data_IF_554946160791
#
_entry.id   IF_554946160791
#
_cell.length_a   1.000
_cell.length_b   1.000
_cell.length_c   1.000
_cell.angle_alpha   90.00
_cell.angle_beta   90.00
_cell.angle_gamma   90.00
#
_symmetry.space_group_name_H-M   'P 1'
#
loop_
_entity.id
_entity.type
_entity.pdbx_description
1 polymer ?
#
# COMPACT_ATOMS: atom_id res chain seq x y z
N UNK A 1 13.99 15.95 13.86
CA UNK A 1 12.74 15.68 14.11
C UNK A 1 12.34 14.05 14.32
N UNK A 2 13.20 12.79 14.36
CA UNK A 2 13.25 11.61 13.89
C UNK A 2 11.78 11.05 14.58
N UNK A 3 10.50 10.55 14.61
CA UNK A 3 10.57 9.50 15.61
C UNK A 3 10.52 8.42 15.53
N UNK A 4 11.02 7.63 16.74
CA UNK A 4 11.33 6.92 16.79
C UNK A 4 10.26 5.46 17.54
N UNK A 5 10.16 4.90 16.62
CA UNK A 5 9.34 3.64 16.52
C UNK A 5 9.79 2.34 17.18
N UNK A 6 9.61 2.68 18.71
CA UNK A 6 10.07 1.13 19.54
C UNK A 6 8.86 0.59 19.33
N UNK A 7 9.68 -0.51 18.46
CA UNK A 7 9.35 -2.10 18.46
C UNK A 7 9.09 -2.69 19.57
N UNK A 8 7.99 -2.04 20.39
CA UNK A 8 7.19 -2.82 21.55
C UNK A 8 7.30 -4.44 21.23
N UNK A 9 6.90 -5.58 21.68
CA UNK A 9 5.77 -6.36 21.27
C UNK A 9 3.82 -6.09 21.36
N UNK A 10 3.35 -6.76 20.16
CA UNK A 10 1.98 -6.22 20.04
C UNK A 10 1.39 -6.95 21.29
N UNK A 11 0.95 -6.15 22.29
CA UNK A 11 0.59 -6.50 23.60
C UNK A 11 -0.91 -6.34 23.48
N UNK A 12 -2.44 -7.36 23.16
CA UNK A 12 -3.43 -6.79 23.47
C UNK A 12 -3.99 -6.29 22.21
N UNK A 13 -5.13 -6.32 21.77
CA UNK A 13 -6.17 -5.92 20.78
C UNK A 13 -6.61 -3.96 21.02
N UNK A 14 -6.23 -4.17 22.35
CA UNK A 14 -6.88 -3.11 23.36
C UNK A 14 -5.76 -1.55 22.49
N UNK A 15 -4.38 -2.37 23.22
CA UNK A 15 -3.41 -1.36 23.34
C UNK A 15 -3.02 -0.82 22.02
N UNK A 16 -2.81 -1.57 21.13
CA UNK A 16 -2.15 -1.28 20.29
C UNK A 16 -3.23 -0.28 18.91
N UNK A 17 -4.91 -0.46 19.09
CA UNK A 17 -5.33 0.61 18.89
C UNK A 17 -5.37 1.93 19.06
N UNK A 18 -5.23 2.21 20.30
CA UNK A 18 -4.71 3.34 21.52
C UNK A 18 -3.82 3.89 20.71
N UNK A 19 -2.18 3.03 20.96
CA UNK A 19 -1.35 3.43 20.40
C UNK A 19 -1.33 3.94 19.16
N UNK A 20 -2.11 3.25 17.46
CA UNK A 20 -2.61 3.84 16.65
C UNK A 20 -3.15 4.90 16.64
N UNK A 21 -4.10 5.27 17.27
CA UNK A 21 -4.71 6.69 17.64
C UNK A 21 -3.93 7.72 17.73
N UNK A 22 -3.22 7.46 18.96
CA UNK A 22 -2.12 8.62 19.30
C UNK A 22 -1.02 8.87 18.18
N UNK A 23 -0.64 7.82 17.20
CA UNK A 23 -0.27 8.15 16.14
C UNK A 23 -0.79 8.75 15.21
N UNK A 24 -1.61 8.68 15.21
CA UNK A 24 -2.66 9.28 13.61
C UNK A 24 -2.41 10.72 14.25
N UNK A 25 -2.71 10.96 15.73
CA UNK A 25 -3.10 12.47 16.21
C UNK A 25 -1.47 13.07 15.77
N UNK A 26 -0.71 12.42 16.40
CA UNK A 26 0.74 13.01 16.22
C UNK A 26 1.13 13.44 14.64
N UNK A 27 0.69 12.54 13.89
CA UNK A 27 0.86 12.43 12.38
C UNK A 27 0.17 13.61 11.36
N UNK A 28 -0.78 14.18 12.46
CA UNK A 28 -1.89 15.21 12.40
C UNK A 28 -2.67 15.38 10.76
N UNK A 29 -3.15 13.62 11.05
CA UNK A 29 -4.11 12.67 9.52
C UNK A 29 -5.24 12.48 10.21
N UNK A 30 -6.37 12.43 9.38
CA UNK A 30 -7.39 11.90 10.01
C UNK A 30 -7.92 10.60 10.75
N UNK A 31 -8.81 10.72 11.44
CA UNK A 31 -8.68 9.67 12.02
C UNK A 31 -9.34 8.42 11.10
N UNK A 32 -8.55 7.35 10.66
CA UNK A 32 -8.55 6.36 9.74
C UNK A 32 -8.28 5.09 10.97
N UNK A 33 -8.92 3.80 10.52
CA UNK A 33 -8.68 2.06 10.94
C UNK A 33 -7.36 1.71 10.15
N UNK A 34 -7.03 0.79 11.16
CA UNK A 34 -4.97 0.06 10.76
C UNK A 34 -4.73 -0.21 9.42
N UNK A 35 -6.46 -0.89 9.61
CA UNK A 35 -6.66 -1.75 7.86
C UNK A 35 -6.81 -0.74 6.62
N UNK A 36 -7.54 0.55 6.85
CA UNK A 36 -7.11 1.35 6.00
C UNK A 36 -5.98 2.06 5.89
N UNK A 37 -4.99 2.31 6.53
CA UNK A 37 -3.52 2.75 6.08
C UNK A 37 -2.89 1.34 6.01
N UNK A 38 -2.86 0.38 6.00
CA UNK A 38 -2.53 -1.01 5.66
C UNK A 38 -3.25 -0.95 3.85
N UNK A 39 -4.24 -0.23 3.56
CA UNK A 39 -4.71 -0.20 2.38
C UNK A 39 -4.10 1.21 1.56
N UNK A 40 -4.01 1.87 1.72
CA UNK A 40 -3.19 3.28 1.14
C UNK A 40 -1.63 2.58 1.17
N UNK A 41 -1.07 1.83 2.06
CA UNK A 41 0.14 1.40 1.64
C UNK A 41 0.33 0.49 0.98
N UNK A 42 -0.95 -0.47 0.07
CA UNK A 42 -0.47 -1.30 -0.45
C UNK A 42 -0.60 -0.65 -1.82
N UNK A 43 -2.05 0.27 -2.31
CA UNK A 43 -2.11 1.25 -3.41
C UNK A 43 -0.63 1.48 -3.70
N UNK A 44 -0.18 2.45 -2.94
CA UNK A 44 1.00 3.16 -2.90
C UNK A 44 2.46 2.37 -3.55
N UNK A 45 2.67 0.98 -3.21
CA UNK A 45 3.67 0.48 -3.29
C UNK A 45 3.30 0.07 -4.79
N UNK A 46 1.77 -0.37 -4.97
CA UNK A 46 1.08 -1.15 -6.46
C UNK A 46 1.48 0.24 -7.36
N UNK A 47 1.16 1.59 -6.82
CA UNK A 47 1.12 2.68 -8.04
C UNK A 47 3.13 2.96 -8.26
N UNK A 48 3.91 2.10 -7.91
CA UNK A 48 5.08 2.63 -8.26
C UNK A 48 5.58 1.33 -9.30
N UNK A 49 5.12 0.73 -9.81
CA UNK A 49 5.11 -0.39 -10.52
C UNK A 49 5.37 -1.74 -10.00
N UNK A 50 5.26 -2.07 -8.94
CA UNK A 50 5.78 -2.76 -8.23
C UNK A 50 4.75 -4.28 -8.22
N UNK A 51 5.35 -5.33 -8.89
CA UNK A 51 4.36 -6.53 -9.08
C UNK A 51 3.17 -6.64 -8.26
N UNK A 52 1.98 -7.26 -8.28
CA UNK A 52 1.14 -7.46 -7.16
C UNK A 52 1.34 -8.69 -6.46
N UNK A 53 1.69 -9.64 -7.13
CA UNK A 53 2.31 -11.00 -6.35
C UNK A 53 3.79 -10.59 -5.50
N UNK A 54 4.22 -9.73 -5.73
CA UNK A 54 5.27 -9.19 -4.45
C UNK A 54 4.84 -8.10 -3.37
N UNK A 55 3.70 -7.30 -3.79
CA UNK A 55 2.89 -6.23 -2.92
C UNK A 55 1.96 -7.23 -1.79
N UNK A 56 1.87 -8.59 -2.15
CA UNK A 56 1.13 -9.66 -1.98
C UNK A 56 1.74 -10.51 -0.54
N UNK A 57 3.17 -10.62 -0.50
CA UNK A 57 4.20 -11.22 -0.36
C UNK A 57 4.87 -10.12 0.81
N UNK A 58 5.03 -9.04 0.75
CA UNK A 58 5.19 -7.68 1.70
C UNK A 58 4.02 -7.77 2.37
N UNK A 59 2.87 -7.42 2.10
CA UNK A 59 1.55 -7.30 3.00
C UNK A 59 1.98 -8.91 3.80
N UNK A 60 2.12 -10.03 3.25
CA UNK A 60 2.07 -11.18 4.01
C UNK A 60 0.37 -11.57 4.30
N UNK A 61 -0.36 -11.52 3.01
CA UNK A 61 -1.62 -12.08 2.61
C UNK A 61 -1.45 -13.30 2.70
N UNK A 62 -2.21 -14.61 3.28
CA UNK A 62 -2.40 -15.63 2.36
C UNK A 62 -3.41 -15.92 1.62
N UNK A 63 -4.28 -14.37 1.21
CA UNK A 63 -5.48 -15.01 0.60
C UNK A 63 -5.35 -14.12 -0.52
N UNK A 64 -5.21 -14.25 -1.84
CA UNK A 64 -5.23 -13.43 -3.16
C UNK A 64 -6.82 -12.29 -3.64
N UNK A 65 -7.73 -13.29 -2.51
CA UNK A 65 -8.72 -12.01 -2.72
C UNK A 65 -8.86 -11.19 -2.14
N UNK A 66 -7.46 -10.23 -1.11
CA UNK A 66 -7.65 -9.25 -0.56
C UNK A 66 -7.17 -8.27 -1.58
N UNK A 67 -6.14 -8.84 -2.23
CA UNK A 67 -5.48 -8.03 -3.64
C UNK A 67 -6.40 -8.08 -5.03
N UNK A 68 -7.40 -8.68 -4.75
CA UNK A 68 -8.47 -8.13 -5.99
C UNK A 68 -8.81 -6.37 -5.76
N UNK A 69 -9.02 -5.98 -4.69
CA UNK A 69 -9.23 -4.92 -4.59
C UNK A 69 -8.10 -3.98 -5.23
N UNK A 70 -6.96 -4.28 -5.53
CA UNK A 70 -5.61 -2.79 -6.34
C UNK A 70 -5.85 -3.65 -7.92
N UNK A 71 -6.44 -4.56 -8.02
CA UNK A 71 -6.52 -4.77 -9.63
C UNK A 71 -6.36 -3.63 -10.63
N UNK A 72 -7.75 -2.68 -10.35
CA UNK A 72 -8.07 -1.58 -11.15
C UNK A 72 -6.64 -0.66 -10.74
N UNK A 73 -5.87 -0.44 -10.11
CA UNK A 73 -4.83 0.24 -10.43
C UNK A 73 -3.57 -0.36 -11.33
N UNK A 74 -3.16 -1.68 -10.79
CA UNK A 74 -2.70 -2.20 -11.78
C UNK A 74 -2.97 -2.15 -13.19
N UNK A 75 -4.31 -2.24 -13.79
CA UNK A 75 -4.72 -2.07 -14.93
C UNK A 75 -4.41 -0.59 -15.18
N UNK A 76 -4.05 0.64 -14.94
CA UNK A 76 -3.78 1.69 -15.06
C UNK A 76 -2.58 1.79 -15.96
N UNK A 77 -1.49 0.55 -14.42
CA UNK A 77 -0.10 0.19 -15.00
C UNK A 77 0.19 -0.07 -16.33
N UNK A 78 -0.56 -1.34 -16.32
CA UNK A 78 -0.63 -2.09 -17.47
C UNK A 78 -1.09 -1.56 -18.75
N UNK A 79 -1.62 -0.29 -19.03
CA UNK A 79 -2.18 0.74 -20.19
C UNK A 79 -0.58 1.42 -20.33
N UNK A 80 -0.40 2.08 -18.93
CA UNK A 80 0.98 3.32 -19.34
C UNK A 80 2.39 2.51 -19.92
N UNK A 81 2.20 0.90 -19.29
CA UNK A 81 3.39 0.09 -19.68
C UNK A 81 3.07 -0.18 -21.27
N UNK A 82 1.81 -0.39 -21.60
CA UNK A 82 1.40 -0.86 -23.10
C UNK A 82 1.64 0.24 -23.89
N UNK A 83 1.77 1.25 -23.55
CA UNK A 83 1.47 2.80 -24.28
C UNK A 83 2.67 3.39 -24.62
N UNK A 84 3.90 2.80 -23.18
CA UNK A 84 5.31 3.12 -23.66
C UNK A 84 6.11 1.77 -24.27
N UNK A 85 5.43 0.99 -24.30
CA UNK A 85 5.54 -0.31 -25.09
C UNK A 85 5.49 0.38 -27.07
N UNK A 86 4.53 0.76 -27.04
CA UNK A 86 4.02 1.02 -28.40
C UNK A 86 4.96 2.06 -29.05
N UNK A 87 5.30 3.61 -27.74
CA UNK A 87 6.42 4.37 -28.35
C UNK A 87 7.62 3.82 -28.78
N UNK A 88 8.14 2.69 -27.92
CA UNK A 88 9.17 2.11 -28.10
C UNK A 88 9.36 2.04 -29.29
N UNK A 89 8.50 0.97 -29.72
CA UNK A 89 8.53 0.23 -31.00
C UNK A 89 7.96 0.87 -32.16
N UNK A 90 7.35 1.89 -32.21
CA UNK A 90 7.04 2.26 -33.19
C UNK A 90 6.97 3.89 -33.71
N UNK A 91 7.78 4.20 -32.63
CA UNK A 91 7.99 5.96 -32.34
C UNK A 91 6.68 6.60 -32.28
N UNK A 92 6.71 7.87 -31.49
CA UNK A 92 5.63 8.62 -31.64
C UNK A 92 5.45 9.36 -33.12
N UNK A 93 3.79 9.32 -33.74
CA UNK A 93 3.66 10.31 -34.95
C UNK A 93 4.09 11.18 -34.73
#
# INVERSE_FOLDING_TARGET
MLVRIRWLPLCGRTEDWKLWKTILKQAGVRDVRVHDARHTAATLVIEQGVNIRVVQQVLGHTRVTTTERYTHVATLQMKDASDRMGQALWGSP
#
